data_IF_884593608676
#
_entry.id   IF_884593608676
#
_cell.length_a   1.000
_cell.length_b   1.000
_cell.length_c   1.000
_cell.angle_alpha   90.00
_cell.angle_beta   90.00
_cell.angle_gamma   90.00
#
_symmetry.space_group_name_H-M   'P 1'
#
loop_
_entity.id
_entity.type
_entity.pdbx_description
1 polymer ?
#
# COMPACT_ATOMS: atom_id res chain seq x y z
N UNK A 1 20.56 4.98 8.72
CA UNK A 1 20.37 4.45 10.21
C UNK A 1 19.63 5.99 10.90
N UNK A 2 18.58 5.38 11.88
CA UNK A 2 17.91 6.13 12.81
C UNK A 2 18.82 6.51 13.73
N UNK A 3 19.11 7.51 14.73
CA UNK A 3 19.91 7.38 15.81
C UNK A 3 18.91 6.55 16.67
N UNK A 4 20.18 5.92 17.84
CA UNK A 4 19.96 4.94 18.34
C UNK A 4 19.14 6.09 19.79
N UNK A 5 18.95 7.43 19.91
CA UNK A 5 18.20 8.02 20.78
C UNK A 5 16.94 7.84 20.50
N UNK A 6 16.44 8.03 18.94
CA UNK A 6 15.41 8.59 18.51
C UNK A 6 14.41 7.28 18.17
N UNK A 7 14.96 6.41 18.47
CA UNK A 7 14.34 4.55 18.63
C UNK A 7 13.71 4.59 20.03
N UNK A 8 14.70 4.98 21.28
CA UNK A 8 14.25 4.61 22.14
C UNK A 8 13.01 5.40 22.48
N UNK A 9 12.92 6.86 22.44
CA UNK A 9 11.86 7.97 22.49
C UNK A 9 10.54 7.32 22.10
N UNK A 10 10.60 7.12 20.36
CA UNK A 10 9.60 6.75 20.14
C UNK A 10 9.03 4.71 20.50
N UNK A 11 10.15 3.86 21.06
CA UNK A 11 9.58 2.29 21.91
C UNK A 11 8.73 3.36 23.25
N UNK A 12 9.09 4.69 23.55
CA UNK A 12 8.65 4.91 25.15
C UNK A 12 7.24 5.71 25.08
N UNK A 13 6.91 5.72 23.49
CA UNK A 13 5.38 6.36 22.99
C UNK A 13 5.08 6.04 21.93
N UNK A 14 4.43 4.55 22.11
CA UNK A 14 3.92 4.29 20.85
C UNK A 14 2.56 4.87 20.35
N UNK A 15 1.94 5.63 21.48
CA UNK A 15 0.55 6.13 21.07
C UNK A 15 1.06 7.52 20.19
N UNK A 16 2.50 8.10 20.17
CA UNK A 16 2.75 9.21 18.73
C UNK A 16 2.93 8.21 17.74
N UNK A 17 3.79 6.86 17.86
CA UNK A 17 3.75 6.52 16.21
C UNK A 17 2.08 6.26 15.74
N UNK A 18 1.37 5.96 16.70
CA UNK A 18 0.06 5.40 15.90
C UNK A 18 -0.56 6.88 15.44
N UNK A 19 -0.41 7.96 16.22
CA UNK A 19 -1.01 9.33 15.77
C UNK A 19 -0.57 9.87 15.00
N UNK A 20 0.79 9.69 14.31
CA UNK A 20 1.02 10.01 13.10
C UNK A 20 0.93 8.98 12.35
N UNK A 21 0.59 7.62 12.32
CA UNK A 21 0.42 6.90 11.44
C UNK A 21 -1.13 6.87 10.95
N UNK A 22 -1.73 7.44 12.10
CA UNK A 22 -3.50 8.11 11.52
C UNK A 22 -3.71 8.78 10.83
N UNK A 23 -3.06 9.97 11.24
CA UNK A 23 -2.96 11.27 10.47
C UNK A 23 -2.28 11.08 9.26
N UNK A 24 -1.07 10.57 8.66
CA UNK A 24 -0.26 9.85 7.76
C UNK A 24 -1.36 9.23 6.96
N UNK A 25 -2.25 7.79 6.81
CA UNK A 25 -2.79 7.23 6.45
C UNK A 25 -4.49 8.76 6.04
N UNK A 26 -4.63 9.26 6.72
CA UNK A 26 -5.86 10.40 6.77
C UNK A 26 -5.75 10.96 5.74
N UNK A 27 -4.46 11.59 5.38
CA UNK A 27 -3.43 13.09 4.62
C UNK A 27 -3.48 12.29 3.24
N UNK A 28 -3.05 10.77 2.96
CA UNK A 28 -3.12 9.81 1.66
C UNK A 28 -4.39 9.82 1.54
N UNK A 29 -5.28 9.09 2.45
CA UNK A 29 -6.54 8.97 1.82
C UNK A 29 -7.47 10.57 1.00
N UNK A 30 -7.06 11.71 1.91
CA UNK A 30 -7.57 12.82 1.71
C UNK A 30 -6.81 13.21 0.09
N UNK A 31 -5.84 13.12 0.35
CA UNK A 31 -5.11 13.67 -0.79
C UNK A 31 -5.80 12.44 -2.37
N UNK A 32 -5.79 11.48 -2.06
CA UNK A 32 -6.10 10.32 -3.03
C UNK A 32 -7.71 10.69 -3.80
N UNK A 33 -8.79 11.23 -3.00
CA UNK A 33 -10.08 12.15 -3.03
C UNK A 33 -9.62 13.67 -3.97
N UNK A 34 -8.74 14.00 -3.53
CA UNK A 34 -8.48 15.47 -4.13
C UNK A 34 -8.00 15.34 -5.31
N UNK A 35 -7.20 14.18 -6.25
CA UNK A 35 -6.64 13.87 -6.74
C UNK A 35 -7.59 13.44 -7.56
N UNK A 36 -8.42 12.19 -7.60
CA UNK A 36 -9.44 12.04 -8.01
C UNK A 36 -10.51 13.03 -8.45
N UNK A 37 -11.24 13.84 -8.05
CA UNK A 37 -11.48 15.33 -8.23
C UNK A 37 -11.10 15.98 -9.43
N UNK A 38 -9.75 15.73 -9.79
CA UNK A 38 -8.89 16.54 -11.04
C UNK A 38 -8.79 15.74 -12.08
N UNK A 39 -8.72 14.08 -11.62
CA UNK A 39 -7.93 13.24 -13.09
C UNK A 39 -9.14 13.02 -13.89
N UNK A 40 -9.06 12.87 -14.92
CA UNK A 40 -9.27 13.15 -16.24
C UNK A 40 -10.86 11.93 -16.38
N UNK A 41 -11.93 12.37 -16.88
CA UNK A 41 -12.62 11.31 -17.20
C UNK A 41 -12.21 10.13 -18.40
N UNK A 42 -11.75 9.14 -18.42
CA UNK A 42 -11.94 8.56 -19.10
C UNK A 42 -12.68 8.23 -20.57
N UNK A 43 -13.92 8.53 -20.33
CA UNK A 43 -14.61 8.47 -21.93
C UNK A 43 -14.55 9.96 -22.80
N UNK A 44 -13.54 10.43 -22.49
CA UNK A 44 -13.36 11.60 -23.04
C UNK A 44 -11.55 11.99 -23.32
N UNK A 45 -10.90 11.76 -24.46
CA UNK A 45 -9.32 11.87 -25.36
C UNK A 45 -8.99 13.22 -24.86
N UNK A 46 -9.82 13.99 -24.78
CA UNK A 46 -9.66 16.34 -25.30
C UNK A 46 -9.15 16.11 -23.69
N UNK A 47 -9.97 15.26 -22.61
CA UNK A 47 -9.69 15.84 -20.94
C UNK A 47 -8.03 14.93 -20.43
N UNK A 48 -8.08 14.00 -21.05
CA UNK A 48 -6.92 13.43 -20.54
C UNK A 48 -5.82 14.00 -21.41
N UNK A 49 -5.82 14.76 -22.87
CA UNK A 49 -4.61 15.48 -23.10
C UNK A 49 -4.56 16.91 -22.07
N UNK A 50 -5.62 17.07 -21.92
CA UNK A 50 -5.37 18.80 -21.53
C UNK A 50 -5.15 18.57 -19.50
N UNK A 51 -5.55 17.05 -19.14
CA UNK A 51 -4.71 16.70 -17.83
C UNK A 51 -3.37 16.90 -17.97
N UNK A 52 -2.45 16.22 -18.82
CA UNK A 52 -1.67 16.23 -19.08
C UNK A 52 -0.55 17.63 -19.24
N UNK A 53 -1.37 18.39 -19.95
CA UNK A 53 -1.29 20.36 -19.96
C UNK A 53 -0.79 20.47 -18.75
N UNK A 54 -1.93 20.40 -18.48
CA UNK A 54 -2.21 21.70 -17.00
C UNK A 54 -1.50 21.20 -15.83
N UNK A 55 -1.53 19.62 -15.57
CA UNK A 55 -1.10 18.89 -14.01
C UNK A 55 0.03 18.97 -14.29
N UNK A 56 1.06 18.89 -15.41
CA UNK A 56 2.20 18.19 -15.54
C UNK A 56 3.19 18.06 -14.27
N UNK A 57 3.24 19.57 -13.53
CA UNK A 57 4.05 19.38 -12.39
C UNK A 57 4.25 18.38 -11.77
N UNK A 58 2.41 18.34 -10.95
CA UNK A 58 1.80 17.47 -10.20
C UNK A 58 2.05 16.15 -9.98
N UNK A 59 1.97 15.98 -11.38
CA UNK A 59 2.39 14.49 -12.21
C UNK A 59 3.50 13.59 -11.71
N UNK A 60 4.65 14.90 -12.04
CA UNK A 60 5.97 14.64 -11.64
C UNK A 60 6.26 14.58 -10.20
N UNK A 61 5.63 15.32 -9.69
CA UNK A 61 5.61 15.52 -8.15
C UNK A 61 5.24 13.81 -7.46
N UNK A 62 3.63 13.88 -7.88
CA UNK A 62 3.15 12.65 -7.66
C UNK A 62 4.20 11.09 -8.00
N UNK A 63 4.80 10.91 -9.15
CA UNK A 63 5.46 10.01 -9.55
C UNK A 63 6.58 9.69 -8.98
N UNK A 64 7.64 11.13 -8.28
CA UNK A 64 8.26 10.90 -7.76
C UNK A 64 8.02 10.14 -5.88
N UNK A 65 6.93 10.51 -5.51
CA UNK A 65 6.56 10.48 -4.21
C UNK A 65 6.31 8.79 -3.86
N UNK A 66 5.37 8.41 -5.13
CA UNK A 66 5.45 6.51 -5.32
C UNK A 66 6.46 6.08 -5.53
N UNK A 67 7.82 6.90 -6.40
CA UNK A 67 8.91 5.93 -6.31
C UNK A 67 9.71 6.19 -4.88
N UNK A 68 9.78 7.11 -3.97
CA UNK A 68 10.10 6.90 -2.56
C UNK A 68 9.28 5.84 -1.64
N UNK A 69 7.98 6.13 -1.82
CA UNK A 69 6.89 5.03 -1.15
C UNK A 69 7.52 3.64 -1.17
N UNK A 70 7.83 3.28 -2.65
CA UNK A 70 7.82 1.78 -3.27
C UNK A 70 8.92 1.41 -2.34
N UNK A 71 10.27 2.23 -2.21
CA UNK A 71 11.76 1.61 -1.85
C UNK A 71 10.82 1.20 -0.23
N UNK A 72 10.09 2.31 0.56
CA UNK A 72 9.68 1.77 1.92
C UNK A 72 8.51 0.77 1.84
N UNK A 73 7.36 0.36 0.89
CA UNK A 73 6.87 -0.48 0.52
C UNK A 73 7.86 -1.97 0.60
N UNK A 74 8.70 -2.06 -0.17
CA UNK A 74 9.52 -3.19 -0.10
C UNK A 74 10.07 -3.56 1.11
N UNK A 75 10.76 -2.79 1.64
CA UNK A 75 11.51 -2.74 3.26
C UNK A 75 10.42 -3.44 4.25
N UNK A 76 9.28 -2.91 3.84
CA UNK A 76 8.16 -3.51 4.64
C UNK A 76 7.61 -5.04 4.51
N UNK A 77 7.67 -4.83 3.25
CA UNK A 77 7.27 -6.25 2.59
C UNK A 77 8.51 -7.40 2.88
N UNK A 78 9.82 -7.04 3.11
CA UNK A 78 10.53 -8.21 3.49
C UNK A 78 10.81 -8.59 4.87
N UNK A 79 10.78 -7.19 5.68
CA UNK A 79 10.41 -7.49 7.46
C UNK A 79 8.84 -8.15 7.41
N UNK A 80 8.17 -7.93 6.96
CA UNK A 80 6.55 -8.18 7.13
C UNK A 80 6.62 -9.90 6.77
N UNK A 81 7.28 -10.41 5.64
CA UNK A 81 7.51 -11.94 5.61
C UNK A 81 7.98 -12.36 6.50
N UNK A 82 9.45 -12.46 7.13
CA UNK A 82 10.33 -12.54 7.68
C UNK A 82 9.85 -12.63 9.04
N UNK A 83 8.64 -11.57 9.48
CA UNK A 83 8.12 -11.51 10.82
C UNK A 83 6.96 -13.40 10.59
N UNK A 84 6.28 -12.95 9.38
CA UNK A 84 5.07 -14.27 9.42
C UNK A 84 6.20 -15.40 9.41
N UNK A 85 7.01 -15.61 8.65
CA UNK A 85 7.62 -16.89 8.31
C UNK A 85 8.11 -17.59 9.61
N UNK A 86 8.66 -16.37 10.88
CA UNK A 86 9.03 -16.89 12.09
C UNK A 86 7.79 -17.39 12.99
N UNK A 87 6.66 -16.42 12.89
CA UNK A 87 5.53 -17.04 13.74
C UNK A 87 5.03 -17.93 12.96
N UNK A 88 4.37 -18.36 11.93
CA UNK A 88 4.26 -19.41 10.86
C UNK A 88 4.73 -20.62 11.30
N UNK A 89 6.13 -20.56 10.94
CA UNK A 89 7.30 -22.13 10.82
C UNK A 89 7.03 -22.00 9.38
N UNK A 90 6.60 -23.11 9.16
CA UNK A 90 6.53 -24.43 7.85
C UNK A 90 5.43 -23.97 6.79
N UNK A 91 4.31 -22.91 7.34
CA UNK A 91 3.23 -22.84 6.91
C UNK A 91 2.94 -22.11 5.30
N UNK A 92 2.19 -22.30 4.68
CA UNK A 92 2.31 -21.30 3.42
C UNK A 92 1.48 -19.37 3.18
N UNK A 93 1.38 -19.59 4.75
CA UNK A 93 0.86 -17.95 4.49
C UNK A 93 1.87 -17.24 4.10
N UNK A 94 3.14 -17.41 4.81
CA UNK A 94 4.22 -16.61 4.05
C UNK A 94 4.53 -16.26 3.41
N UNK A 95 4.23 -17.57 2.28
CA UNK A 95 4.65 -17.27 0.90
C UNK A 95 3.82 -16.91 -0.22
N UNK A 96 2.39 -17.15 0.26
CA UNK A 96 1.06 -16.31 -0.27
C UNK A 96 1.09 -14.72 -0.07
N UNK A 97 1.57 -14.32 1.15
CA UNK A 97 1.38 -13.16 1.34
C UNK A 97 2.43 -12.64 0.90
N UNK A 98 3.84 -13.06 0.48
CA UNK A 98 5.30 -12.42 -0.10
C UNK A 98 4.91 -12.51 -1.73
N UNK A 99 4.35 -13.65 -1.92
CA UNK A 99 3.83 -13.32 -3.36
C UNK A 99 2.66 -12.50 -3.99
N UNK A 100 1.44 -12.68 -3.31
CA UNK A 100 0.93 -11.90 -3.66
C UNK A 100 0.96 -10.12 -3.40
N UNK A 101 1.72 -9.97 -2.61
CA UNK A 101 2.58 -8.27 -2.51
C UNK A 101 3.18 -8.14 -3.72
N UNK A 102 4.19 -9.28 -3.66
CA UNK A 102 5.03 -8.66 -4.88
C UNK A 102 4.63 -8.75 -6.01
N UNK A 103 3.25 -9.77 -6.57
CA UNK A 103 2.64 -9.77 -7.91
C UNK A 103 2.06 -8.34 -8.15
N UNK A 104 1.49 -7.57 -6.64
CA UNK A 104 0.77 -6.36 -6.47
C UNK A 104 1.70 -5.13 -6.81
N UNK A 105 3.02 -5.11 -6.26
CA UNK A 105 4.22 -4.40 -6.02
C UNK A 105 4.57 -4.21 -7.90
N UNK A 106 4.55 -5.71 -8.66
CA UNK A 106 5.32 -5.60 -10.02
C UNK A 106 4.00 -5.00 -10.33
N UNK A 107 2.69 -5.04 -10.56
CA UNK A 107 2.15 -3.92 -11.26
C UNK A 107 1.81 -2.46 -11.06
N UNK A 108 2.01 -2.40 -9.71
CA UNK A 108 1.68 -0.93 -9.33
C UNK A 108 3.03 -0.19 -9.97
N UNK A 109 4.39 -1.39 -10.56
CA UNK A 109 5.43 -0.44 -11.33
C UNK A 109 5.20 -0.12 -12.78
N UNK A 110 4.52 -1.16 -13.44
CA UNK A 110 4.00 -1.30 -14.57
C UNK A 110 2.72 0.25 -15.30
N UNK A 111 1.98 0.27 -14.25
CA UNK A 111 1.30 1.54 -14.19
C UNK A 111 1.70 2.98 -14.23
N UNK A 112 2.64 2.73 -12.84
CA UNK A 112 3.76 4.33 -12.67
C UNK A 112 4.75 4.56 -13.89
N UNK A 113 4.58 3.05 -14.69
CA UNK A 113 5.98 3.47 -16.04
C UNK A 113 4.65 3.85 -16.87
N UNK A 114 3.80 3.20 -17.15
CA UNK A 114 2.41 3.41 -18.76
C UNK A 114 2.24 5.58 -17.83
N UNK A 115 2.24 5.69 -16.82
CA UNK A 115 1.83 7.23 -16.35
C UNK A 115 3.02 8.09 -16.75
N UNK A 116 4.51 7.44 -16.32
CA UNK A 116 5.26 8.43 -16.66
C UNK A 116 5.73 8.62 -18.06
N UNK A 117 5.40 7.44 -19.13
CA UNK A 117 5.77 7.27 -20.34
C UNK A 117 4.78 8.18 -20.83
N UNK A 118 3.20 8.19 -20.33
CA UNK A 118 2.50 9.30 -20.94
C UNK A 118 3.02 10.62 -20.66
N UNK A 119 3.45 10.98 -19.29
CA UNK A 119 3.37 12.29 -19.06
C UNK A 119 4.95 12.67 -19.77
N UNK A 120 5.81 11.77 -19.49
CA UNK A 120 7.08 12.20 -20.43
C UNK A 120 7.02 12.48 -22.08
N UNK A 121 5.78 11.68 -22.74
CA UNK A 121 5.31 11.68 -24.38
C UNK A 121 4.69 12.85 -24.40
N UNK A 122 4.30 13.38 -23.60
CA UNK A 122 2.84 14.53 -23.95
C UNK A 122 3.42 15.75 -24.84
N UNK A 123 2.42 15.98 -25.40
CA UNK A 123 3.04 16.77 -26.66
C UNK A 123 3.77 16.35 -28.01
N UNK A 124 4.32 15.16 -27.71
CA UNK A 124 5.25 14.49 -28.57
C UNK A 124 4.46 13.13 -29.21
N UNK A 125 3.27 12.67 -29.00
CA UNK A 125 2.67 11.36 -29.41
C UNK A 125 1.14 12.33 -29.74
N UNK A 126 0.07 11.27 -30.44
CA UNK A 126 -0.81 11.65 -30.80
C UNK A 126 -2.12 11.36 -29.69
N UNK A 127 -3.04 12.10 -29.74
CA UNK A 127 -4.05 12.51 -28.68
C UNK A 127 -4.65 10.70 -27.89
N UNK A 128 -4.64 10.04 -29.24
CA UNK A 128 -5.17 8.64 -29.20
C UNK A 128 -4.14 7.89 -28.34
N UNK A 129 -2.90 7.97 -28.64
CA UNK A 129 -2.00 6.85 -28.21
C UNK A 129 -1.32 7.57 -26.37
N UNK A 130 -1.44 8.76 -26.31
CA UNK A 130 -1.30 9.46 -24.79
C UNK A 130 -2.67 8.73 -23.71
N UNK A 131 -3.73 8.69 -24.52
CA UNK A 131 -5.21 7.75 -23.99
C UNK A 131 -4.83 6.55 -23.73
N UNK A 132 -4.23 6.18 -24.93
CA UNK A 132 -4.16 4.66 -24.36
C UNK A 132 -3.22 4.49 -23.11
N UNK A 133 -2.27 5.30 -23.42
CA UNK A 133 -1.32 4.82 -21.75
C UNK A 133 -1.73 5.11 -20.43
N UNK A 134 -2.60 6.41 -20.40
CA UNK A 134 -3.31 6.24 -19.61
C UNK A 134 -4.53 5.52 -18.80
N UNK A 135 -5.13 4.98 -19.98
CA UNK A 135 -6.70 4.21 -19.48
C UNK A 135 -5.29 2.85 -19.26
N UNK A 136 -4.65 2.28 -20.24
CA UNK A 136 -3.81 1.00 -19.88
C UNK A 136 -3.26 1.17 -18.34
N UNK A 137 -2.91 2.21 -17.64
CA UNK A 137 -2.15 2.38 -16.63
C UNK A 137 -2.86 1.67 -15.49
N UNK A 138 -4.62 2.33 -15.66
CA UNK A 138 -5.39 1.93 -14.69
C UNK A 138 -6.09 0.78 -14.87
N UNK A 139 -6.37 0.46 -16.01
CA UNK A 139 -7.34 -1.21 -16.73
C UNK A 139 -5.95 -2.28 -15.70
N UNK A 140 -4.89 -2.02 -16.10
CA UNK A 140 -3.86 -2.93 -15.10
C UNK A 140 -4.05 -3.35 -14.01
N UNK A 141 -4.46 -2.38 -12.89
CA UNK A 141 -5.11 -2.66 -11.53
C UNK A 141 -5.96 -3.67 -11.46
N UNK A 142 -6.50 -4.29 -12.28
CA UNK A 142 -7.93 -4.56 -11.60
C UNK A 142 -7.84 -6.19 -11.86
N UNK A 143 -6.55 -6.89 -12.98
CA UNK A 143 -5.94 -8.11 -12.98
C UNK A 143 -5.38 -8.46 -10.91
N UNK A 144 -5.12 -7.27 -10.56
CA UNK A 144 -4.21 -7.42 -9.57
C UNK A 144 -5.00 -7.01 -8.13
N UNK A 145 -6.32 -6.65 -8.13
CA UNK A 145 -7.78 -7.22 -7.53
C UNK A 145 -7.58 -8.21 -6.91
N UNK A 146 -7.27 -9.25 -7.18
CA UNK A 146 -7.29 -10.51 -6.71
C UNK A 146 -6.11 -10.64 -5.65
N UNK A 147 -4.54 -10.36 -6.79
CA UNK A 147 -3.68 -10.67 -5.70
C UNK A 147 -3.38 -9.64 -4.13
N UNK A 148 -4.32 -8.39 -4.30
CA UNK A 148 -4.44 -8.13 -3.11
C UNK A 148 -5.49 -8.80 -2.21
N UNK A 149 -6.58 -9.35 -2.65
CA UNK A 149 -7.47 -10.40 -1.92
C UNK A 149 -6.66 -11.16 -1.45
N UNK A 150 -5.81 -12.06 -1.92
CA UNK A 150 -5.18 -13.02 -1.80
C UNK A 150 -4.08 -12.84 -0.18
N UNK A 151 -3.30 -11.70 -0.44
CA UNK A 151 -2.50 -10.79 0.49
C UNK A 151 -3.80 -11.05 1.67
N UNK A 152 -4.44 -10.12 1.57
CA UNK A 152 -5.27 -10.08 3.08
C UNK A 152 -5.74 -11.40 3.40
N UNK A 153 -6.74 -12.23 2.51
CA UNK A 153 -6.76 -13.25 2.77
C UNK A 153 -6.17 -14.53 3.67
N UNK A 154 -4.62 -14.02 3.34
CA UNK A 154 -3.62 -14.86 3.65
C UNK A 154 -3.63 -14.57 5.53
N UNK A 155 -3.41 -13.02 5.53
CA UNK A 155 -3.39 -12.28 6.99
C UNK A 155 -4.33 -12.83 7.28
N UNK A 156 -5.54 -12.97 7.29
CA UNK A 156 -6.82 -13.73 8.00
C UNK A 156 -6.53 -14.97 8.40
N UNK A 157 -6.29 -16.16 7.56
CA UNK A 157 -5.99 -17.15 7.79
C UNK A 157 -4.58 -17.28 8.96
N UNK A 158 -3.52 -16.41 8.37
CA UNK A 158 -2.34 -16.29 9.79
C UNK A 158 -3.00 -15.63 10.88
N UNK A 159 -3.59 -15.21 11.09
CA UNK A 159 -4.39 -14.70 12.42
C UNK A 159 -5.20 -15.15 13.02
N UNK A 160 -5.66 -16.45 12.14
CA UNK A 160 -6.46 -17.61 12.96
C UNK A 160 -5.77 -18.45 13.78
N UNK A 161 -4.50 -18.63 13.64
CA UNK A 161 -3.44 -19.90 13.90
C UNK A 161 -2.07 -19.25 14.34
N UNK A 162 -2.32 -17.99 14.40
CA UNK A 162 -0.61 -17.31 14.73
C UNK A 162 -1.19 -16.30 15.97
N UNK A 163 -2.46 -15.94 16.07
CA UNK A 163 -2.72 -14.81 16.68
C UNK A 163 -1.78 -13.83 16.68
N UNK A 164 -0.77 -13.65 16.09
CA UNK A 164 -0.26 -12.53 15.79
C UNK A 164 -0.29 -11.05 15.61
N UNK A 165 -1.02 -10.54 15.37
CA UNK A 165 -2.21 -9.15 14.58
C UNK A 165 -3.02 -8.90 15.27
N UNK A 166 -2.98 -7.31 16.09
CA UNK A 166 -4.05 -6.67 16.93
C UNK A 166 -5.05 -6.78 16.04
N UNK A 167 -6.15 -6.60 16.59
CA UNK A 167 -7.80 -6.88 16.18
C UNK A 167 -7.69 -5.52 15.18
N UNK A 168 -7.10 -4.04 14.94
CA UNK A 168 -7.23 -3.25 14.01
C UNK A 168 -6.93 -3.83 12.76
N UNK A 169 -5.52 -4.36 12.95
CA UNK A 169 -5.07 -4.85 11.41
C UNK A 169 -6.01 -5.86 11.17
N UNK A 170 -6.73 -6.68 11.86
CA UNK A 170 -7.19 -8.29 11.27
C UNK A 170 -8.50 -7.34 10.78
N UNK A 171 -9.45 -5.80 11.03
CA UNK A 171 -10.60 -5.11 10.79
C UNK A 171 -10.00 -4.40 9.02
N UNK A 172 -9.27 -4.09 9.51
CA UNK A 172 -8.15 -3.48 8.02
C UNK A 172 -8.12 -4.67 7.27
N UNK A 173 -7.61 -5.39 7.35
CA UNK A 173 -7.64 -7.04 6.23
C UNK A 173 -9.02 -7.55 5.70
N UNK A 174 -9.81 -7.21 6.58
CA UNK A 174 -11.08 -7.75 6.68
C UNK A 174 -12.05 -6.91 5.31
N UNK A 175 -11.40 -5.54 5.50
CA UNK A 175 -12.10 -4.49 4.72
C UNK A 175 -11.40 -4.60 3.35
N UNK A 176 -10.25 -4.56 3.33
CA UNK A 176 -9.52 -4.82 2.26
C UNK A 176 -9.89 -5.32 1.22
N UNK A 177 -10.14 -7.25 1.83
CA UNK A 177 -10.80 -7.71 0.62
C UNK A 177 -11.82 -7.25 0.04
N UNK A 178 -12.94 -6.97 0.02
CA UNK A 178 -14.26 -5.68 -0.87
C UNK A 178 -13.12 -4.53 -1.12
N UNK A 179 -12.27 -3.68 -0.54
CA UNK A 179 -11.49 -2.76 -1.43
C UNK A 179 -10.73 -2.39 -2.66
N UNK A 180 -9.98 -3.83 -2.66
CA UNK A 180 -9.48 -4.18 -3.41
C UNK A 180 -10.08 -4.84 -4.52
N UNK A 181 -11.52 -5.32 -4.32
CA UNK A 181 -12.81 -5.87 -5.63
C UNK A 181 -13.61 -4.69 -5.81
N UNK A 182 -13.24 -4.25 -5.56
CA UNK A 182 -13.59 -2.46 -6.18
C UNK A 182 -12.81 -2.41 -7.45
N UNK A 183 -11.94 -2.19 -7.52
CA UNK A 183 -11.18 -2.00 -8.99
C UNK A 183 -10.97 -3.39 -10.33
N UNK A 184 -11.89 -4.22 -9.65
CA UNK A 184 -12.72 -5.07 -11.15
C UNK A 184 -13.61 -4.13 -11.97
N UNK A 185 -14.21 -2.97 -11.05
CA UNK A 185 -14.68 -2.05 -11.64
C UNK A 185 -14.41 -1.43 -13.08
N UNK A 186 -13.61 -1.31 -12.84
CA UNK A 186 -12.35 -0.72 -13.92
C UNK A 186 -12.16 -1.10 -15.44
N UNK A 187 -12.68 -2.29 -15.21
CA UNK A 187 -12.69 -2.94 -16.31
C UNK A 187 -13.58 -3.13 -17.45
N UNK A 188 -14.82 -2.60 -16.78
CA UNK A 188 -16.26 -2.09 -17.53
C UNK A 188 -16.65 -1.11 -18.43
N UNK A 189 -15.64 0.13 -17.54
CA UNK A 189 -16.11 1.19 -17.71
C UNK A 189 -15.18 2.19 -17.68
N UNK A 190 -15.02 2.80 -18.84
CA UNK A 190 -14.36 3.91 -19.07
C UNK A 190 -15.41 5.56 -18.27
N UNK A 191 -16.38 5.45 -17.60
CA UNK A 191 -17.08 6.59 -16.82
C UNK A 191 -17.74 6.21 -15.96
N UNK A 192 -18.42 7.51 -15.45
CA UNK A 192 -18.45 6.91 -13.67
C UNK A 192 -17.99 6.15 -12.92
N UNK A 193 -18.56 5.90 -11.49
CA UNK A 193 -18.10 5.68 -10.50
C UNK A 193 -17.38 4.70 -10.19
N UNK A 194 -17.09 3.54 -11.17
CA UNK A 194 -16.40 2.34 -11.58
C UNK A 194 -15.48 2.25 -12.19
N UNK A 195 -15.30 3.49 -12.92
CA UNK A 195 -14.25 3.84 -14.08
C UNK A 195 -12.69 3.60 -13.54
N UNK A 196 -11.97 3.25 -14.51
CA UNK A 196 -10.31 2.94 -14.07
C UNK A 196 -9.75 4.18 -13.97
N UNK A 197 -10.28 5.38 -14.30
CA UNK A 197 -9.05 6.64 -14.33
C UNK A 197 -9.21 7.80 -13.36
N UNK A 198 -10.51 8.15 -12.93
CA UNK A 198 -11.35 8.79 -12.04
C UNK A 198 -12.38 8.21 -11.56
N UNK A 199 -12.83 6.84 -11.23
CA UNK A 199 -13.70 6.69 -10.85
C UNK A 199 -13.65 6.26 -8.95
N UNK A 200 -14.28 6.85 -8.35
CA UNK A 200 -14.27 7.24 -7.14
C UNK A 200 -14.40 5.73 -6.16
N UNK A 201 -14.80 4.59 -6.84
CA UNK A 201 -15.03 3.18 -6.34
C UNK A 201 -14.01 2.53 -6.92
N UNK A 202 -13.69 2.63 -7.93
CA UNK A 202 -12.45 1.45 -8.79
C UNK A 202 -11.04 1.70 -7.93
N UNK A 203 -11.29 3.14 -8.00
CA UNK A 203 -9.94 3.84 -7.47
C UNK A 203 -9.64 3.96 -5.83
N UNK A 204 -10.52 4.55 -5.77
CA UNK A 204 -10.72 4.96 -3.81
C UNK A 204 -10.82 3.61 -3.01
N UNK A 205 -11.64 2.64 -3.49
CA UNK A 205 -11.69 1.70 -2.95
C UNK A 205 -10.00 0.84 -2.87
N UNK A 206 -9.57 0.45 -3.53
CA UNK A 206 -7.91 -0.26 -3.04
C UNK A 206 -6.87 0.99 -2.57
N UNK A 207 -7.38 2.37 -3.11
CA UNK A 207 -6.17 3.36 -2.27
C UNK A 207 -6.36 3.43 -0.84
N UNK A 208 -7.54 3.73 -0.16
CA UNK A 208 -8.10 3.82 0.90
C UNK A 208 -7.62 2.53 1.80
N UNK A 209 -7.85 1.11 1.38
CA UNK A 209 -7.54 0.13 2.73
C UNK A 209 -6.53 -0.40 2.41
N UNK A 210 -5.23 0.36 1.40
CA UNK A 210 -4.34 0.14 1.56
C UNK A 210 -3.21 1.15 2.22
N UNK A 211 -3.95 2.76 2.36
CA UNK A 211 -3.48 3.70 3.18
C UNK A 211 -3.64 3.34 4.29
N UNK A 212 -4.47 2.70 4.66
CA UNK A 212 -5.20 2.18 6.05
C UNK A 212 -4.14 1.38 6.20
N UNK A 213 -4.19 0.37 5.78
CA UNK A 213 -2.98 -0.77 6.43
C UNK A 213 -0.98 -0.26 6.61
N UNK A 214 -0.82 0.23 5.30
CA UNK A 214 0.38 0.81 5.45
C UNK A 214 0.84 1.87 6.61
N UNK A 215 -0.62 2.59 6.68
CA UNK A 215 -0.45 3.63 8.15
C UNK A 215 -0.65 2.84 9.11
N UNK A 216 -1.47 1.62 9.15
CA UNK A 216 -1.29 0.91 10.83
C UNK A 216 -0.24 -0.10 11.36
N UNK A 217 0.76 -0.25 9.98
CA UNK A 217 1.51 -1.34 10.15
C UNK A 217 2.98 -0.74 11.04
N UNK A 218 3.53 0.33 10.74
CA UNK A 218 4.29 0.99 11.51
C UNK A 218 4.25 1.50 13.27
N UNK A 219 3.12 1.67 13.58
CA UNK A 219 2.42 1.54 14.83
C UNK A 219 2.60 -0.44 15.28
N UNK A 220 1.92 -0.77 14.63
CA UNK A 220 2.11 -2.37 14.71
C UNK A 220 3.80 -2.71 15.13
N UNK A 221 4.92 -2.37 13.91
CA UNK A 221 6.17 -2.47 14.22
C UNK A 221 6.64 -2.36 15.37
N UNK A 222 6.65 -0.87 16.32
CA UNK A 222 7.22 -0.51 16.70
C UNK A 222 6.96 -1.09 18.27
N UNK A 223 5.27 -1.63 18.00
CA UNK A 223 5.15 -2.23 19.40
C UNK A 223 5.37 -3.65 19.31
N UNK A 224 5.47 -4.38 18.10
CA UNK A 224 6.11 -5.41 18.06
C UNK A 224 7.63 -5.82 18.62
N UNK A 225 8.39 -4.83 18.38
CA UNK A 225 9.83 -4.50 18.22
C UNK A 225 10.13 -4.31 19.58
N UNK A 226 9.49 -3.45 20.29
CA UNK A 226 9.60 -3.38 22.05
C UNK A 226 9.13 -4.57 22.96
N UNK A 227 8.04 -4.94 22.34
CA UNK A 227 8.06 -6.86 22.87
C UNK A 227 8.85 -7.38 23.01
N UNK A 228 9.77 -8.09 22.45
CA UNK A 228 10.39 -8.99 22.12
C UNK A 228 12.26 -8.20 22.58
N UNK A 229 12.07 -7.16 22.42
CA UNK A 229 13.41 -6.58 23.61
C UNK A 229 13.22 -6.94 24.71
N UNK A 230 11.96 -6.80 25.01
CA UNK A 230 12.06 -6.93 26.94
C UNK A 230 11.80 -8.55 27.45
N UNK A 231 11.46 -9.43 26.65
CA UNK A 231 11.04 -10.81 26.62
C UNK A 231 12.93 -11.15 26.44
N UNK A 232 14.22 -10.72 25.59
CA UNK A 232 15.18 -11.28 25.43
C UNK A 232 16.16 -10.91 26.65
N UNK A 233 15.81 -9.35 27.09
CA UNK A 233 16.25 -8.99 28.40
C UNK A 233 15.80 -9.89 30.12
N UNK A 234 14.67 -10.31 29.59
CA UNK A 234 14.39 -10.94 30.57
C UNK A 234 14.91 -12.08 30.66
N UNK A 235 15.14 -13.09 29.83
CA UNK A 235 16.07 -14.54 29.56
C UNK A 235 17.19 -14.06 29.86
N UNK A 236 17.90 -13.15 29.53
CA UNK A 236 19.29 -12.97 29.92
C UNK A 236 19.55 -12.63 31.31
N UNK A 237 18.38 -12.19 31.53
CA UNK A 237 18.84 -11.71 33.55
C UNK A 237 18.32 -13.14 34.52
N UNK A 238 17.70 -13.81 33.79
CA UNK A 238 17.49 -14.91 34.05
C UNK A 238 18.40 -16.22 34.13
N UNK A 239 19.10 -16.36 32.98
CA UNK A 239 20.52 -17.22 32.62
C UNK A 239 21.67 -16.94 33.87
N UNK A 240 21.69 -15.36 33.96
CA UNK A 240 22.84 -14.78 35.01
C UNK A 240 22.29 -15.59 36.49
N UNK A 241 21.18 -15.39 36.97
CA UNK A 241 20.87 -15.53 38.24
C UNK A 241 21.02 -17.32 37.99
N UNK A 242 20.61 -18.04 37.14
CA UNK A 242 20.95 -19.57 37.49
C UNK A 242 22.72 -20.16 37.21
N UNK A 243 23.43 -19.45 36.77
CA UNK A 243 24.74 -19.34 36.81
C UNK A 243 25.49 -18.65 38.00
N UNK A 244 25.09 -18.37 38.93
CA UNK A 244 25.48 -17.77 40.13
C UNK A 244 24.75 -18.52 41.39
#
# INVERSE_FOLDING_TARGET
>A
MVPIRTVGILRQHPNIVDLVAVLGAGAVIAATFVVLSVFPDASDRGEVRDFYGDWSSWILLGLVAFTAFFFAQLWSLGWLTAVIRRAEGEGPYAWITFGAEMMFMTVFNVEFGMWATAHLLAGRISDETLYVFHVAGFVIAAPVAFAGMAYFAAIIGLQRVTKMFPTYLVVIAVLAIPGNLCAIGGLFTVSGPFNAANGLIAIGGPMVVWSLWYGALPGWFVRHQTARHVVHIRDECAREQVTR
#
